data_IF_740229806044
#
_entry.id   IF_740229806044
#
_cell.length_a   1.000
_cell.length_b   1.000
_cell.length_c   1.000
_cell.angle_alpha   90.00
_cell.angle_beta   90.00
_cell.angle_gamma   90.00
#
_symmetry.space_group_name_H-M   'P 1'
#
loop_
_entity.id
_entity.type
_entity.pdbx_description
1 polymer ?
#
# COMPACT_ATOMS: atom_id res chain seq x y z
N UNK A 1 -35.82 -37.61 20.09
CA UNK A 1 -36.44 -36.31 20.65
C UNK A 1 -36.87 -36.23 22.31
N UNK A 2 -37.58 -37.28 23.17
CA UNK A 2 -37.77 -36.95 24.97
C UNK A 2 -35.85 -36.81 25.38
N UNK A 3 -35.13 -37.35 24.97
CA UNK A 3 -33.88 -37.23 25.50
C UNK A 3 -33.11 -35.93 25.73
N UNK A 4 -33.39 -34.80 24.27
CA UNK A 4 -32.89 -33.54 24.05
C UNK A 4 -33.54 -32.50 24.73
N UNK A 5 -35.23 -32.88 24.95
CA UNK A 5 -36.01 -32.11 26.01
C UNK A 5 -35.63 -32.01 27.66
N UNK A 6 -34.95 -33.43 27.91
CA UNK A 6 -35.06 -33.57 28.84
C UNK A 6 -33.40 -32.85 29.62
N UNK A 7 -32.71 -32.94 28.30
CA UNK A 7 -31.17 -31.83 28.79
C UNK A 7 -31.39 -30.74 28.56
N UNK A 8 -32.41 -30.13 27.85
CA UNK A 8 -32.56 -28.21 28.07
C UNK A 8 -33.27 -28.43 28.68
N UNK A 9 -34.18 -29.35 29.41
CA UNK A 9 -34.49 -28.40 30.98
C UNK A 9 -33.78 -28.82 32.34
N UNK A 10 -32.68 -29.33 32.22
CA UNK A 10 -31.76 -29.53 33.15
C UNK A 10 -31.02 -28.24 33.13
N UNK A 11 -30.62 -27.93 31.41
CA UNK A 11 -29.88 -26.34 32.11
C UNK A 11 -30.45 -25.72 32.03
N UNK A 12 -31.90 -25.34 32.05
CA UNK A 12 -32.87 -24.18 32.60
C UNK A 12 -32.83 -24.51 33.71
N UNK A 13 -32.36 -24.89 34.57
CA UNK A 13 -32.78 -25.59 35.92
C UNK A 13 -30.96 -25.02 37.14
N UNK A 14 -30.27 -24.80 35.82
CA UNK A 14 -29.05 -24.02 36.75
C UNK A 14 -28.61 -22.56 36.59
N UNK A 15 -28.07 -22.32 37.69
CA UNK A 15 -28.04 -20.58 37.85
C UNK A 15 -27.41 -19.95 36.64
N UNK A 16 -26.79 -20.46 36.09
CA UNK A 16 -25.52 -19.62 35.23
C UNK A 16 -27.35 -19.65 33.90
N UNK A 17 -27.75 -20.34 33.63
CA UNK A 17 -29.49 -20.38 32.70
C UNK A 17 -29.91 -18.82 32.93
N UNK A 18 -29.81 -18.75 34.27
CA UNK A 18 -30.37 -17.09 34.77
C UNK A 18 -29.59 -15.95 34.22
N UNK A 19 -28.69 -16.23 34.30
CA UNK A 19 -27.19 -15.10 34.01
C UNK A 19 -27.37 -15.12 32.95
N UNK A 20 -27.58 -16.11 31.56
CA UNK A 20 -27.48 -16.34 30.23
C UNK A 20 -28.78 -15.75 29.87
N UNK A 21 -29.92 -15.43 30.34
CA UNK A 21 -31.02 -15.22 29.45
C UNK A 21 -31.07 -13.83 30.65
N UNK A 22 -30.50 -13.19 30.71
CA UNK A 22 -30.50 -11.68 31.65
C UNK A 22 -30.23 -10.49 29.80
N UNK A 23 -31.46 -9.67 29.80
CA UNK A 23 -31.42 -9.11 28.61
C UNK A 23 -29.78 -7.93 28.99
N UNK A 24 -29.72 -7.77 29.66
CA UNK A 24 -28.14 -7.21 29.64
C UNK A 24 -26.78 -7.77 29.44
N UNK A 25 -27.03 -9.20 30.09
CA UNK A 25 -26.44 -10.40 29.51
C UNK A 25 -25.90 -10.10 27.83
N UNK A 26 -27.08 -10.25 27.41
CA UNK A 26 -27.29 -10.94 25.68
C UNK A 26 -26.72 -9.72 24.55
N UNK A 27 -27.31 -8.34 25.46
CA UNK A 27 -27.35 -7.11 24.96
C UNK A 27 -25.41 -7.19 25.00
N UNK A 28 -24.82 -7.22 26.16
CA UNK A 28 -23.21 -6.87 26.17
C UNK A 28 -22.83 -8.08 25.46
N UNK A 29 -23.01 -9.08 25.59
CA UNK A 29 -22.35 -10.34 24.65
C UNK A 29 -22.83 -10.23 23.00
N UNK A 30 -23.77 -9.69 22.81
CA UNK A 30 -24.21 -8.81 21.27
C UNK A 30 -22.66 -7.90 20.97
N UNK A 31 -23.11 -6.87 21.73
CA UNK A 31 -22.28 -5.98 21.56
C UNK A 31 -20.46 -6.36 21.41
N UNK A 32 -19.96 -6.92 22.06
CA UNK A 32 -18.94 -7.61 22.12
C UNK A 32 -18.79 -8.58 20.87
N UNK A 33 -19.51 -9.30 20.32
CA UNK A 33 -19.94 -9.79 19.00
C UNK A 33 -19.86 -9.04 17.65
N UNK A 34 -20.41 -7.84 18.21
CA UNK A 34 -20.47 -6.82 17.04
C UNK A 34 -19.13 -6.04 16.95
N UNK A 35 -18.51 -5.58 18.45
CA UNK A 35 -17.34 -5.05 18.26
C UNK A 35 -16.25 -5.68 17.74
N UNK A 36 -16.12 -7.63 17.82
CA UNK A 36 -15.17 -8.14 17.51
C UNK A 36 -15.23 -8.56 15.95
N UNK A 37 -16.77 -8.40 15.63
CA UNK A 37 -16.40 -8.92 14.14
C UNK A 37 -16.79 -8.08 13.22
N UNK A 38 -17.93 -6.66 13.68
CA UNK A 38 -18.58 -5.97 12.59
C UNK A 38 -18.08 -4.60 12.81
N UNK A 39 -17.52 -4.39 14.00
CA UNK A 39 -16.14 -3.24 13.79
C UNK A 39 -14.86 -3.20 13.19
N UNK A 40 -14.31 -2.20 12.89
CA UNK A 40 -13.04 -2.03 12.27
C UNK A 40 -11.89 -2.22 12.56
N UNK A 41 -11.76 -3.20 13.77
CA UNK A 41 -10.53 -3.72 14.26
C UNK A 41 -10.30 -5.12 13.25
N UNK A 42 -10.72 -5.36 12.12
CA UNK A 42 -11.26 -6.65 11.53
C UNK A 42 -9.74 -7.01 11.37
N UNK A 43 -9.58 -8.24 10.72
CA UNK A 43 -8.48 -8.79 10.49
C UNK A 43 -7.99 -8.22 8.97
N UNK A 44 -9.04 -8.09 8.49
CA UNK A 44 -8.84 -7.73 7.01
C UNK A 44 -8.28 -6.43 6.84
N UNK A 45 -8.87 -4.74 7.14
CA UNK A 45 -7.88 -3.77 7.57
C UNK A 45 -6.53 -3.77 8.04
N UNK A 46 -6.24 -4.79 9.16
CA UNK A 46 -4.74 -5.02 9.67
C UNK A 46 -4.29 -4.90 8.06
N UNK A 47 -4.80 -6.32 7.58
CA UNK A 47 -3.79 -6.96 6.22
C UNK A 47 -3.85 -5.97 5.12
N UNK A 48 -4.65 -5.08 4.45
CA UNK A 48 -5.01 -4.02 3.90
C UNK A 48 -3.89 -3.08 4.15
N UNK A 49 -3.81 -2.37 5.48
CA UNK A 49 -2.60 -1.40 5.64
C UNK A 49 -1.54 -2.16 5.78
N UNK A 50 -1.21 -3.18 6.19
CA UNK A 50 0.19 -4.09 5.89
C UNK A 50 0.69 -4.09 4.54
N UNK A 51 -0.44 -4.16 3.53
CA UNK A 51 0.13 -4.35 2.10
C UNK A 51 0.46 -2.62 1.42
N UNK A 52 -0.40 -1.86 2.28
CA UNK A 52 -0.71 -0.01 2.15
C UNK A 52 1.06 -0.14 2.55
N UNK A 53 1.71 -0.11 3.39
CA UNK A 53 2.86 -0.24 4.45
C UNK A 53 3.97 -1.04 3.27
N UNK A 54 3.85 -1.76 3.05
CA UNK A 54 4.75 -2.73 1.72
C UNK A 54 5.02 -1.91 0.33
N UNK A 55 4.01 -1.35 0.09
CA UNK A 55 3.88 -0.80 -1.24
C UNK A 55 4.88 1.10 -1.10
N UNK A 56 4.52 1.59 0.10
CA UNK A 56 4.83 2.38 0.58
C UNK A 56 6.70 2.32 0.90
N UNK A 57 7.09 1.19 0.97
CA UNK A 57 8.08 1.47 1.29
C UNK A 57 8.60 0.88 0.43
N UNK A 58 8.54 0.00 -0.87
CA UNK A 58 8.89 -0.11 -1.97
C UNK A 58 9.20 1.07 -2.86
N UNK A 59 7.98 2.11 -2.65
CA UNK A 59 7.96 3.16 -3.06
C UNK A 59 9.46 4.28 -3.00
N UNK A 60 9.27 4.11 -1.52
CA UNK A 60 10.51 5.00 -1.11
C UNK A 60 11.84 4.36 -1.44
N UNK A 61 12.03 2.78 -1.67
CA UNK A 61 13.86 2.11 -1.77
C UNK A 61 13.89 2.72 -3.64
N UNK A 62 12.89 2.64 -4.47
CA UNK A 62 12.89 2.99 -5.88
C UNK A 62 13.23 4.68 -5.75
N UNK A 63 12.49 5.26 -5.09
CA UNK A 63 12.36 6.70 -5.04
C UNK A 63 14.14 7.21 -5.34
N UNK A 64 14.63 6.21 -4.10
CA UNK A 64 15.72 6.77 -3.49
C UNK A 64 16.90 6.23 -4.48
N UNK A 65 17.03 5.12 -4.73
CA UNK A 65 17.21 4.70 -6.01
C UNK A 65 17.62 5.42 -6.99
N UNK A 66 16.47 5.68 -7.95
CA UNK A 66 16.18 7.06 -8.59
C UNK A 66 17.16 8.20 -8.34
N UNK A 67 16.74 8.51 -7.06
CA UNK A 67 17.47 9.74 -7.01
C UNK A 67 18.94 10.23 -6.86
N UNK A 68 19.26 8.72 -6.49
CA UNK A 68 20.96 8.35 -6.06
C UNK A 68 21.90 8.52 -7.59
N UNK A 69 20.73 7.69 -8.78
CA UNK A 69 21.33 7.71 -9.96
C UNK A 69 21.40 9.14 -10.83
N UNK A 70 20.47 9.92 -10.36
CA UNK A 70 20.39 11.33 -11.29
C UNK A 70 21.05 11.95 -10.60
N UNK A 71 21.49 11.65 -9.58
CA UNK A 71 22.76 12.97 -8.87
C UNK A 71 23.90 12.65 -9.08
N UNK A 72 24.32 10.95 -9.58
CA UNK A 72 25.57 10.41 -10.60
C UNK A 72 25.33 11.19 -11.47
N UNK A 73 24.53 11.44 -12.06
CA UNK A 73 24.61 11.63 -13.83
C UNK A 73 24.38 13.06 -13.57
N UNK A 74 23.92 13.88 -12.61
CA UNK A 74 24.20 15.47 -12.72
C UNK A 74 25.74 15.82 -12.28
N UNK A 75 26.34 14.94 -11.26
CA UNK A 75 27.56 15.21 -11.15
C UNK A 75 28.41 14.62 -12.28
N UNK A 76 28.35 14.16 -12.92
CA UNK A 76 28.84 13.37 -14.29
C UNK A 76 28.89 14.46 -15.19
N UNK A 77 27.85 15.36 -15.45
CA UNK A 77 27.36 16.83 -16.36
C UNK A 77 27.41 18.10 -15.84
N UNK A 78 27.73 17.88 -14.65
CA UNK A 78 28.43 19.36 -14.04
C UNK A 78 29.84 19.47 -13.99
N UNK A 79 30.52 18.26 -14.07
CA UNK A 79 32.03 18.37 -14.18
C UNK A 79 32.71 18.87 -14.59
N UNK A 80 32.05 18.60 -16.18
CA UNK A 80 32.69 18.80 -17.48
C UNK A 80 32.10 19.89 -18.27
N UNK A 81 31.91 20.68 -18.73
CA UNK A 81 31.47 21.93 -19.39
C UNK A 81 30.94 21.33 -20.90
N UNK A 82 32.26 20.23 -21.18
CA UNK A 82 31.80 19.61 -22.65
C UNK A 82 31.24 18.45 -22.39
N UNK A 83 31.04 17.68 -21.57
CA UNK A 83 30.29 16.90 -21.65
C UNK A 83 28.73 17.46 -21.16
N UNK A 84 28.20 18.62 -20.62
CA UNK A 84 27.15 19.51 -20.40
C UNK A 84 27.03 19.68 -21.84
N UNK A 85 27.75 19.72 -22.72
CA UNK A 85 27.17 20.56 -24.26
C UNK A 85 26.92 19.11 -24.64
N UNK A 86 27.68 18.53 -24.76
CA UNK A 86 27.58 16.79 -25.80
C UNK A 86 26.16 16.37 -24.88
N UNK A 87 25.58 16.20 -24.16
CA UNK A 87 24.37 15.99 -23.84
C UNK A 87 23.05 16.62 -24.16
N UNK A 88 23.54 18.12 -24.19
CA UNK A 88 22.49 19.48 -24.72
C UNK A 88 22.48 19.03 -25.99
N UNK A 89 23.46 18.79 -27.11
CA UNK A 89 23.26 18.46 -28.54
C UNK A 89 23.01 16.96 -28.51
N UNK A 90 23.14 16.31 -28.03
CA UNK A 90 22.67 14.79 -28.36
C UNK A 90 21.33 14.61 -28.11
N UNK A 91 20.77 15.04 -26.84
CA UNK A 91 19.54 14.59 -26.18
C UNK A 91 18.43 15.77 -26.78
N UNK A 92 18.96 16.85 -27.18
CA UNK A 92 18.38 18.35 -26.90
C UNK A 92 18.10 19.02 -28.24
N UNK A 93 19.18 18.55 -28.82
CA UNK A 93 19.37 19.27 -30.27
C UNK A 93 19.74 20.69 -30.11
N UNK A 94 20.59 21.19 -28.93
CA UNK A 94 20.91 22.46 -28.64
C UNK A 94 21.46 22.84 -29.35
N UNK A 95 21.12 24.20 -30.30
CA UNK A 95 22.60 25.16 -31.03
C UNK A 95 23.22 26.46 -30.19
N UNK A 96 24.22 26.64 -30.76
CA UNK A 96 24.76 27.70 -30.65
C UNK A 96 24.22 28.78 -31.81
N UNK A 97 24.09 30.15 -30.77
CA UNK A 97 23.73 31.47 -31.91
C UNK A 97 24.62 31.59 -33.47
N UNK A 98 24.05 30.97 -34.53
CA UNK A 98 24.86 31.19 -35.59
C UNK A 98 24.86 29.95 -36.09
N UNK A 99 24.83 28.90 -35.93
CA UNK A 99 24.65 27.44 -35.82
C UNK A 99 23.15 26.72 -36.36
N UNK A 100 23.59 26.23 -37.65
CA UNK A 100 22.78 25.31 -38.20
C UNK A 100 22.84 23.64 -38.45
N UNK A 101 21.68 23.28 -37.73
CA UNK A 101 21.81 21.68 -37.18
C UNK A 101 20.76 21.03 -38.57
N UNK A 102 21.50 20.27 -39.48
CA UNK A 102 20.96 19.65 -40.03
C UNK A 102 20.60 17.82 -39.56
N UNK A 103 19.48 17.42 -39.46
CA UNK A 103 19.22 15.98 -39.20
C UNK A 103 19.01 15.49 -40.54
N UNK A 104 19.67 14.01 -40.54
CA UNK A 104 19.97 13.14 -42.05
C UNK A 104 18.63 11.98 -41.30
N UNK A 105 17.73 11.93 -42.32
CA UNK A 105 17.13 10.65 -41.99
C UNK A 105 17.66 9.41 -42.37
N UNK A 106 17.81 8.34 -42.34
CA UNK A 106 17.98 7.39 -43.23
C UNK A 106 17.23 7.19 -44.07
N UNK A 107 17.14 7.17 -44.90
CA UNK A 107 16.14 6.70 -46.39
C UNK A 107 15.99 5.25 -46.61
N UNK A 108 15.15 4.47 -45.72
CA UNK A 108 15.32 2.79 -46.24
C UNK A 108 14.79 3.17 -47.94
N UNK A 109 15.41 2.18 -48.76
CA UNK A 109 14.94 1.90 -49.49
C UNK A 109 14.88 0.16 -49.66
#
# INVERSE_FOLDING_TARGET
>A
MKKLRAKIDKIKQTRWFAIASNKFVLATVGFIIWMLFLDVNSYLIHHELNVEIDELEQSIEYYEAEISRDKKQLEELTSDPEKLEKFAREQYWMKKKGEEIYLVEEVEE
#
